data_IF_544202585292
#
_entry.id   IF_544202585292
#
_cell.length_a   1.000
_cell.length_b   1.000
_cell.length_c   1.000
_cell.angle_alpha   90.00
_cell.angle_beta   90.00
_cell.angle_gamma   90.00
#
_symmetry.space_group_name_H-M   'P 1'
#
loop_
_entity.id
_entity.type
_entity.pdbx_description
1 polymer ?
#
# COMPACT_ATOMS: atom_id res chain seq x y z
N UNK A 1 20.94 -50.48 -40.08
CA UNK A 1 21.15 -50.22 -38.73
C UNK A 1 21.39 -48.84 -38.24
N UNK A 2 20.40 -48.28 -37.79
CA UNK A 2 19.82 -47.05 -37.76
C UNK A 2 21.16 -45.89 -36.66
N UNK A 3 21.52 -45.09 -37.19
CA UNK A 3 22.21 -44.18 -36.39
C UNK A 3 20.97 -42.81 -36.22
N UNK A 4 21.09 -42.59 -35.19
CA UNK A 4 20.21 -41.35 -34.61
C UNK A 4 20.99 -40.65 -33.44
N UNK A 5 21.32 -39.50 -33.74
CA UNK A 5 22.21 -38.90 -33.06
C UNK A 5 21.61 -37.85 -32.04
N UNK A 6 21.28 -37.31 -31.23
CA UNK A 6 21.16 -36.55 -29.88
C UNK A 6 20.10 -35.58 -30.53
N UNK A 7 19.05 -35.36 -29.35
CA UNK A 7 18.22 -34.18 -29.38
C UNK A 7 18.22 -33.81 -27.65
N UNK A 8 19.14 -33.00 -27.15
CA UNK A 8 19.52 -32.83 -25.90
C UNK A 8 18.51 -31.65 -25.68
N UNK A 9 16.64 -31.70 -24.70
CA UNK A 9 16.05 -30.81 -24.71
C UNK A 9 16.36 -29.13 -23.80
N UNK A 10 16.22 -28.46 -24.27
CA UNK A 10 16.63 -27.05 -23.57
C UNK A 10 15.75 -27.10 -21.95
N UNK A 11 16.87 -27.33 -20.88
CA UNK A 11 16.00 -26.79 -19.51
C UNK A 11 15.59 -25.67 -19.17
N UNK A 12 14.18 -26.01 -19.38
CA UNK A 12 13.65 -24.38 -18.80
C UNK A 12 13.77 -23.52 -17.46
N UNK A 13 14.25 -22.24 -17.61
CA UNK A 13 14.93 -21.42 -16.48
C UNK A 13 13.45 -22.13 -15.38
N UNK A 14 14.07 -22.03 -14.02
CA UNK A 14 13.08 -22.50 -13.00
C UNK A 14 12.52 -20.47 -12.52
N UNK A 15 11.23 -21.08 -12.71
CA UNK A 15 10.45 -20.26 -11.98
C UNK A 15 10.69 -20.17 -10.02
N UNK A 16 11.31 -19.93 -9.41
CA UNK A 16 11.48 -20.09 -8.50
C UNK A 16 10.67 -18.76 -7.94
N UNK A 17 10.23 -18.82 -6.51
CA UNK A 17 9.55 -17.75 -6.10
C UNK A 17 10.59 -16.44 -5.54
N UNK A 18 10.75 -15.20 -6.19
CA UNK A 18 11.70 -14.32 -5.36
C UNK A 18 11.06 -14.03 -3.94
N UNK A 19 12.12 -14.96 -3.47
CA UNK A 19 11.67 -15.34 -1.85
C UNK A 19 12.71 -14.13 -1.71
N UNK A 20 12.53 -13.17 -0.56
CA UNK A 20 13.62 -12.38 0.19
C UNK A 20 14.54 -13.38 0.75
N UNK A 21 15.81 -13.74 0.10
CA UNK A 21 16.55 -14.25 0.59
C UNK A 21 17.28 -13.44 1.88
N UNK A 22 16.98 -12.40 2.15
CA UNK A 22 17.33 -11.53 3.28
C UNK A 22 16.48 -10.56 3.54
N UNK A 23 16.14 -10.88 5.01
CA UNK A 23 15.13 -9.81 5.75
C UNK A 23 16.21 -8.65 6.32
N UNK A 24 16.08 -7.35 6.37
CA UNK A 24 14.77 -6.80 5.65
C UNK A 24 15.24 -6.28 3.91
N UNK A 25 14.72 -5.65 3.22
CA UNK A 25 14.92 -5.53 1.81
C UNK A 25 16.06 -4.18 2.28
N UNK A 26 16.76 -4.02 1.02
CA UNK A 26 17.96 -3.02 1.12
C UNK A 26 16.98 -1.85 0.46
N UNK A 27 16.90 -0.72 1.17
CA UNK A 27 16.30 0.58 1.07
C UNK A 27 16.13 1.02 -0.69
N UNK A 28 15.11 1.40 -0.57
CA UNK A 28 14.35 1.39 -2.15
C UNK A 28 15.55 2.33 -2.95
N UNK A 29 15.48 2.00 -4.25
CA UNK A 29 16.39 1.36 -5.08
C UNK A 29 16.74 2.82 -5.82
N UNK A 30 15.75 3.73 -5.97
CA UNK A 30 15.81 5.08 -6.27
C UNK A 30 16.30 6.17 -5.61
N UNK A 31 15.92 6.08 -3.94
CA UNK A 31 15.66 7.31 -3.52
C UNK A 31 16.91 6.57 -2.06
N UNK A 32 17.25 5.76 -2.34
CA UNK A 32 17.60 5.20 -0.72
C UNK A 32 16.97 5.15 1.09
N UNK A 33 15.56 5.59 0.61
CA UNK A 33 14.83 5.38 1.52
C UNK A 33 14.45 4.19 1.83
N UNK A 34 14.05 4.27 3.57
CA UNK A 34 13.02 2.89 4.26
C UNK A 34 12.17 2.54 3.24
N UNK A 35 12.02 1.57 3.11
CA UNK A 35 10.89 0.85 2.71
C UNK A 35 9.97 -0.16 3.66
N UNK A 36 8.85 0.16 3.30
CA UNK A 36 7.99 -0.71 4.59
C UNK A 36 7.12 -2.25 3.70
N UNK A 37 7.27 -3.03 4.27
CA UNK A 37 6.60 -4.62 4.01
C UNK A 37 5.38 -4.01 3.34
N UNK A 38 4.72 -4.65 2.14
CA UNK A 38 3.14 -5.00 1.19
C UNK A 38 3.78 -6.25 0.78
N UNK A 39 2.06 -6.94 0.68
CA UNK A 39 2.10 -8.14 0.30
C UNK A 39 1.83 -7.67 -1.48
N UNK A 40 1.98 -8.33 -2.21
CA UNK A 40 1.67 -8.64 -3.34
C UNK A 40 0.42 -8.71 -3.86
N UNK A 41 -0.57 -8.66 -2.55
CA UNK A 41 -1.97 -8.05 -3.38
C UNK A 41 -2.20 -6.81 -3.50
N UNK A 42 -1.25 -6.06 -2.41
CA UNK A 42 -1.64 -4.70 -2.74
C UNK A 42 -1.54 -4.29 -4.10
N UNK A 43 0.15 -4.34 -4.65
CA UNK A 43 0.57 -3.84 -5.76
C UNK A 43 -0.61 -4.12 -6.90
N UNK A 44 -1.16 -5.54 -6.62
CA UNK A 44 -1.94 -6.04 -7.88
C UNK A 44 -2.96 -5.61 -7.78
N UNK A 45 -4.02 -4.85 -6.87
CA UNK A 45 -5.14 -4.07 -6.80
C UNK A 45 -5.11 -2.79 -7.32
N UNK A 46 -3.97 -1.94 -6.55
CA UNK A 46 -3.47 -0.74 -6.44
C UNK A 46 -2.54 -0.23 -7.67
N UNK A 47 -2.50 -1.02 -8.46
CA UNK A 47 -1.84 -1.11 -10.17
C UNK A 47 -2.84 -0.75 -11.34
N UNK A 48 -2.69 0.26 -12.40
CA UNK A 48 -3.50 0.39 -13.41
C UNK A 48 -3.64 -1.17 -14.43
N UNK A 49 -4.64 -1.77 -15.02
CA UNK A 49 -4.62 -2.66 -15.56
C UNK A 49 -3.19 -3.20 -15.91
N UNK A 50 -2.59 -2.38 -17.17
CA UNK A 50 -1.25 -3.04 -17.57
C UNK A 50 -0.59 -3.64 -16.82
N UNK A 51 -0.26 -2.90 -15.64
CA UNK A 51 1.11 -3.09 -14.96
C UNK A 51 0.74 -4.59 -13.86
N UNK A 52 -0.79 -4.82 -13.73
CA UNK A 52 -1.10 -5.70 -13.13
C UNK A 52 -0.53 -6.82 -13.10
N UNK A 53 -0.03 -7.53 -14.48
CA UNK A 53 0.60 -8.69 -14.70
C UNK A 53 2.42 -8.65 -14.48
N UNK A 54 2.92 -7.56 -14.52
CA UNK A 54 4.25 -7.63 -13.44
C UNK A 54 4.08 -7.78 -12.26
N UNK A 55 3.14 -7.86 -11.90
CA UNK A 55 3.67 -8.27 -10.32
C UNK A 55 3.59 -9.39 -10.08
N UNK A 56 4.90 -10.09 -9.42
CA UNK A 56 5.32 -11.49 -9.53
C UNK A 56 4.55 -11.85 -8.06
N UNK A 57 3.92 -13.41 -8.28
CA UNK A 57 2.83 -14.25 -7.78
C UNK A 57 3.63 -14.61 -6.35
N UNK A 58 3.10 -14.45 -5.43
CA UNK A 58 3.68 -14.46 -4.12
C UNK A 58 5.14 -13.62 -3.63
N UNK A 59 5.03 -12.94 -4.38
CA UNK A 59 6.26 -11.84 -4.12
C UNK A 59 6.24 -10.92 -2.97
N UNK A 60 7.18 -10.73 -2.45
CA UNK A 60 7.49 -9.41 -1.34
C UNK A 60 7.87 -8.42 -1.96
N UNK A 61 6.89 -7.04 -1.29
CA UNK A 61 7.22 -5.90 -2.44
C UNK A 61 7.51 -4.22 -0.66
N UNK A 62 7.74 -3.46 -0.96
CA UNK A 62 8.10 -2.75 -0.68
C UNK A 62 7.91 -1.15 -0.93
N UNK A 63 6.79 -0.53 -0.16
CA UNK A 63 5.79 0.73 -0.20
C UNK A 63 7.18 2.17 0.04
N UNK A 64 7.70 2.56 -0.79
CA UNK A 64 8.46 3.51 -0.43
C UNK A 64 7.86 4.74 -0.20
N UNK A 65 7.68 5.22 0.79
CA UNK A 65 7.34 6.43 1.68
C UNK A 65 8.12 7.56 1.44
N UNK A 66 8.96 7.68 0.75
CA UNK A 66 10.07 9.37 0.58
C UNK A 66 8.62 10.35 -0.58
N UNK A 67 8.36 11.25 0.12
CA UNK A 67 7.29 12.31 -0.73
C UNK A 67 7.96 12.51 -2.10
N UNK A 68 9.28 12.78 -2.48
CA UNK A 68 9.77 13.17 -3.53
C UNK A 68 10.64 12.02 -4.50
N UNK A 69 9.44 10.88 -4.29
CA UNK A 69 10.24 9.64 -5.00
C UNK A 69 9.19 9.36 -5.76
N UNK A 70 9.13 8.78 -7.03
CA UNK A 70 8.03 8.55 -7.88
C UNK A 70 8.03 6.84 -7.87
N UNK A 71 9.15 6.24 -7.13
CA UNK A 71 9.10 4.79 -6.85
C UNK A 71 7.69 4.41 -6.00
N UNK A 72 6.50 4.05 -6.02
CA UNK A 72 5.91 3.73 -5.09
C UNK A 72 5.87 2.31 -4.26
N UNK A 73 6.12 1.40 -5.46
CA UNK A 73 6.49 0.07 -5.21
C UNK A 73 8.09 -0.43 -5.66
N UNK A 74 8.64 -1.89 -4.89
CA UNK A 74 10.02 -2.29 -5.27
C UNK A 74 9.53 -3.78 -4.52
N UNK A 75 10.03 -4.77 -5.29
CA UNK A 75 10.32 -6.25 -5.16
C UNK A 75 11.80 -6.11 -4.29
N UNK A 76 11.99 -7.37 -3.94
CA UNK A 76 13.61 -7.66 -3.14
C UNK A 76 14.60 -7.65 -4.11
N UNK A 77 14.03 -7.70 -5.33
CA UNK A 77 15.09 -8.10 -6.21
C UNK A 77 15.72 -6.71 -6.91
N UNK A 78 14.89 -5.58 -6.42
CA UNK A 78 15.16 -4.33 -7.05
C UNK A 78 15.27 -3.63 -8.17
N UNK A 79 14.74 -4.78 -8.76
CA UNK A 79 14.31 -4.93 -10.46
C UNK A 79 13.42 -4.31 -10.81
N UNK A 80 12.50 -4.97 -10.05
CA UNK A 80 11.14 -4.90 -10.24
C UNK A 80 10.12 -3.44 -9.45
N UNK A 81 10.03 -2.68 -10.26
CA UNK A 81 9.51 -1.41 -9.29
C UNK A 81 7.84 -0.97 -9.56
N UNK A 82 7.78 -0.14 -8.97
CA UNK A 82 6.40 0.32 -9.97
C UNK A 82 6.15 2.06 -9.69
N UNK A 83 5.93 3.05 -10.19
CA UNK A 83 6.09 4.40 -9.96
C UNK A 83 4.48 4.86 -9.38
N UNK A 84 4.36 6.13 -9.06
CA UNK A 84 3.11 7.01 -9.04
C UNK A 84 2.67 7.28 -10.44
N UNK A 85 2.66 7.24 -11.45
CA UNK A 85 2.54 7.03 -12.76
C UNK A 85 1.57 5.92 -13.34
N UNK A 86 1.99 4.59 -12.35
CA UNK A 86 1.58 3.20 -12.44
C UNK A 86 0.18 2.64 -11.85
N UNK A 87 0.13 3.41 -10.94
CA UNK A 87 -1.04 3.26 -9.74
C UNK A 87 -2.58 4.23 -10.51
N UNK A 88 -3.45 3.17 -9.81
CA UNK A 88 -4.70 3.76 -10.26
C UNK A 88 -5.04 5.06 -9.49
N UNK A 89 -4.82 5.49 -8.48
CA UNK A 89 -4.89 6.38 -7.44
C UNK A 89 -3.47 7.40 -7.45
N UNK A 90 -3.66 8.84 -6.60
CA UNK A 90 -2.84 9.31 -6.37
C UNK A 90 -2.38 8.96 -4.70
N UNK A 91 -0.79 9.02 -4.68
CA UNK A 91 -0.57 8.37 -3.20
C UNK A 91 -0.59 9.43 -2.28
N UNK A 92 -0.89 9.23 -0.94
CA UNK A 92 -1.33 10.39 -0.02
C UNK A 92 -0.30 11.02 0.31
N UNK A 93 1.07 9.94 0.76
CA UNK A 93 2.38 11.07 1.18
C UNK A 93 3.32 11.46 -0.18
N UNK A 94 2.86 11.38 -1.40
CA UNK A 94 3.49 11.71 -2.46
C UNK A 94 2.92 12.85 -3.38
N UNK A 95 1.82 13.53 -3.21
CA UNK A 95 0.82 13.68 -3.99
C UNK A 95 0.22 15.59 -3.05
N UNK A 96 0.39 16.39 -3.22
CA UNK A 96 -0.33 17.48 -2.39
C UNK A 96 -1.72 17.71 -2.76
N UNK A 97 -1.99 17.37 -3.64
CA UNK A 97 -2.88 18.26 -4.56
C UNK A 97 -4.18 18.11 -3.25
N UNK A 98 -5.21 18.33 -3.28
CA UNK A 98 -6.65 18.26 -2.01
C UNK A 98 -7.02 17.61 -2.59
N UNK A 99 -7.20 17.05 -3.90
CA UNK A 99 -8.36 16.01 -4.58
C UNK A 99 -7.33 14.68 -4.38
N UNK A 100 -6.66 14.08 -4.16
CA UNK A 100 -5.43 13.31 -3.22
C UNK A 100 -6.85 12.37 -1.74
N UNK A 101 -6.71 11.18 -2.31
CA UNK A 101 -7.77 10.75 -1.41
C UNK A 101 -6.51 10.12 0.08
N UNK A 102 -6.85 10.88 1.16
CA UNK A 102 -6.67 9.70 2.88
C UNK A 102 -7.22 9.03 2.85
N UNK A 103 -8.71 8.48 2.26
CA UNK A 103 -9.20 7.29 2.36
C UNK A 103 -9.73 6.30 0.97
N UNK A 104 -9.08 5.06 0.70
CA UNK A 104 -8.95 4.78 -0.62
C UNK A 104 -10.50 4.38 -0.96
N UNK A 105 -10.78 3.64 0.30
CA UNK A 105 -11.51 2.52 0.87
C UNK A 105 -13.00 3.34 0.50
N UNK A 106 -13.09 4.54 1.46
CA UNK A 106 -14.45 5.62 1.08
C UNK A 106 -14.11 6.49 0.46
N UNK A 107 -13.19 6.67 -0.16
CA UNK A 107 -13.20 8.10 -1.19
C UNK A 107 -13.35 9.59 -0.53
N UNK A 108 -12.05 9.50 0.73
CA UNK A 108 -12.30 10.40 1.57
C UNK A 108 -11.23 11.41 1.09
N UNK A 109 -11.30 12.84 0.71
CA UNK A 109 -10.45 13.44 -0.13
C UNK A 109 -9.85 14.55 0.82
N UNK A 110 -8.28 15.13 0.58
CA UNK A 110 -7.57 15.67 1.47
C UNK A 110 -8.36 17.41 1.86
N UNK A 111 -8.97 17.31 0.79
CA UNK A 111 -10.19 18.55 0.44
C UNK A 111 -11.33 18.81 1.48
N UNK A 112 -11.63 17.41 2.06
CA UNK A 112 -12.71 17.28 2.76
C UNK A 112 -12.14 17.42 4.19
N UNK A 113 -11.18 17.27 4.95
CA UNK A 113 -10.20 17.91 5.84
C UNK A 113 -9.86 19.22 5.80
N UNK A 114 -9.26 19.97 4.53
CA UNK A 114 -8.91 20.73 4.45
C UNK A 114 -10.14 21.99 4.90
N UNK A 115 -11.76 21.25 4.34
CA UNK A 115 -12.38 22.71 4.28
C UNK A 115 -13.11 22.18 5.57
N UNK A 116 -13.26 21.82 6.20
CA UNK A 116 -13.34 21.46 7.67
C UNK A 116 -12.48 22.16 8.70
N UNK A 117 -11.43 22.14 8.36
CA UNK A 117 -10.08 22.92 9.19
C UNK A 117 -10.09 24.57 8.81
N UNK A 118 -10.39 24.95 7.22
CA UNK A 118 -10.90 26.31 6.98
C UNK A 118 -12.52 26.73 8.12
N UNK A 119 -12.88 25.91 8.19
CA UNK A 119 -14.35 26.25 9.17
C UNK A 119 -14.27 25.99 10.60
N UNK A 120 -13.87 25.34 10.91
CA UNK A 120 -14.15 25.14 12.49
C UNK A 120 -12.87 24.74 13.07
N UNK A 121 -11.52 25.06 12.51
CA UNK A 121 -10.27 24.66 13.19
C UNK A 121 -9.90 23.22 13.30
N UNK A 122 -10.74 22.29 13.25
CA UNK A 122 -10.52 20.92 13.59
C UNK A 122 -11.24 20.19 12.44
N UNK A 123 -10.75 18.52 12.36
CA UNK A 123 -11.09 17.81 11.29
C UNK A 123 -12.15 16.47 11.96
N UNK A 124 -12.86 16.05 11.91
CA UNK A 124 -13.51 14.82 11.99
C UNK A 124 -13.57 13.76 10.84
N UNK A 125 -12.95 13.45 10.39
CA UNK A 125 -12.67 12.64 8.99
C UNK A 125 -12.35 11.53 9.48
N UNK A 126 -11.16 10.97 10.58
CA UNK A 126 -11.21 9.93 11.57
C UNK A 126 -11.92 9.16 11.67
N UNK A 127 -12.85 10.16 12.74
CA UNK A 127 -14.04 9.78 13.18
C UNK A 127 -15.69 9.36 12.23
N UNK A 128 -15.50 9.79 10.83
CA UNK A 128 -15.97 10.13 9.75
C UNK A 128 -15.70 8.13 9.10
N UNK A 129 -14.46 7.97 9.50
CA UNK A 129 -14.40 6.47 8.51
C UNK A 129 -14.19 5.64 9.58
N UNK A 130 -13.97 5.71 10.85
CA UNK A 130 -14.32 5.04 11.59
C UNK A 130 -15.55 4.57 12.08
N UNK A 131 -16.45 5.09 11.90
CA UNK A 131 -18.20 5.20 11.41
C UNK A 131 -18.48 4.47 10.07
N UNK A 132 -17.88 4.93 8.93
CA UNK A 132 -17.99 3.77 7.77
C UNK A 132 -17.60 2.68 7.82
N UNK A 133 -16.33 2.38 8.50
CA UNK A 133 -16.46 1.04 8.74
C UNK A 133 -17.16 0.02 9.51
N UNK A 134 -17.81 0.27 10.53
CA UNK A 134 -18.80 0.20 10.82
C UNK A 134 -20.17 -0.27 10.06
N UNK A 135 -19.95 0.44 8.88
CA UNK A 135 -21.40 -0.05 8.26
C UNK A 135 -20.84 -0.94 7.05
N UNK A 136 -19.78 -0.91 6.71
CA UNK A 136 -19.34 -1.25 5.55
C UNK A 136 -17.74 -2.02 5.89
N UNK A 137 -17.28 -2.85 6.11
CA UNK A 137 -15.64 -3.11 5.96
C UNK A 137 -14.65 -2.87 5.29
N UNK A 138 -13.50 -2.21 5.77
CA UNK A 138 -12.23 -1.66 4.98
C UNK A 138 -11.70 -2.43 4.25
N UNK A 139 -11.38 -2.63 3.01
CA UNK A 139 -10.37 -3.18 2.17
C UNK A 139 -9.29 -2.66 1.44
N UNK A 140 -8.15 -2.17 3.19
CA UNK A 140 -7.55 -1.66 2.33
C UNK A 140 -5.81 -2.15 2.28
N UNK A 141 -5.79 -3.20 2.44
CA UNK A 141 -4.62 -4.28 1.71
C UNK A 141 -5.20 -3.73 0.20
N UNK A 142 -6.76 -3.60 -0.80
CA UNK A 142 -6.27 -3.33 -1.72
C UNK A 142 -6.87 -2.34 -2.29
N UNK A 143 -6.94 -1.23 -1.73
CA UNK A 143 -7.10 -0.16 -2.27
C UNK A 143 -5.77 1.12 -1.76
N UNK A 144 -5.29 0.84 -0.45
CA UNK A 144 -4.53 1.78 -0.15
C UNK A 144 -2.99 1.49 -0.42
N UNK A 145 -2.32 2.04 -1.05
CA UNK A 145 -1.12 2.01 -2.00
C UNK A 145 -0.68 1.26 -0.18
N UNK A 146 -0.34 2.14 0.80
CA UNK A 146 0.18 1.58 1.52
C UNK A 146 0.14 0.29 2.21
N UNK A 147 -1.01 -0.25 2.10
CA UNK A 147 -1.04 -1.43 2.39
C UNK A 147 -1.75 -1.86 4.07
N UNK A 148 -2.17 -0.51 4.87
CA UNK A 148 -2.60 -0.86 6.28
C UNK A 148 -3.60 -0.45 5.67
N UNK A 149 -4.17 -0.09 7.75
CA UNK A 149 -5.52 0.84 7.71
C UNK A 149 -4.72 2.86 7.39
N UNK A 150 -5.69 3.31 7.27
CA UNK A 150 -5.48 4.85 7.10
C UNK A 150 -5.35 5.91 8.19
N UNK A 151 -6.44 5.37 9.32
CA UNK A 151 -6.47 6.27 10.32
C UNK A 151 -5.09 6.53 11.06
N UNK A 152 -4.15 5.68 11.30
CA UNK A 152 -2.76 6.43 11.98
C UNK A 152 -1.99 7.20 11.04
N UNK A 153 -2.11 7.09 9.53
CA UNK A 153 -1.66 8.05 8.52
C UNK A 153 -1.95 9.46 8.19
N UNK A 154 -3.56 9.20 8.40
CA UNK A 154 -4.57 10.81 8.60
C UNK A 154 -4.36 11.20 10.26
N UNK A 155 -4.14 10.46 10.92
CA UNK A 155 -3.92 11.66 12.30
C UNK A 155 -2.59 12.06 12.24
N UNK A 156 -1.87 11.49 11.68
CA UNK A 156 -0.30 11.80 11.40
C UNK A 156 -0.28 13.36 10.35
N UNK A 157 -0.72 12.90 8.96
CA UNK A 157 -1.37 13.87 8.24
C UNK A 157 -2.11 15.54 8.97
N UNK A 158 -2.83 15.16 9.68
CA UNK A 158 -3.62 15.99 10.74
C UNK A 158 -2.67 17.13 11.27
N UNK A 159 -2.01 16.07 11.75
CA UNK A 159 -1.11 16.87 13.36
C UNK A 159 -0.04 18.07 12.28
N UNK A 160 0.06 17.19 11.13
CA UNK A 160 1.47 18.50 10.51
C UNK A 160 0.17 19.42 9.77
N UNK A 161 -1.35 19.49 9.66
CA UNK A 161 -1.51 20.22 9.20
C UNK A 161 -2.64 21.72 11.06
N UNK A 162 -1.17 21.18 11.57
CA UNK A 162 -2.17 21.97 13.27
C UNK A 162 -2.81 21.74 13.67
N UNK A 163 -3.46 20.50 13.58
CA UNK A 163 -4.74 19.98 14.55
C UNK A 163 -3.93 19.25 15.86
N UNK A 164 -4.34 19.99 16.70
CA UNK A 164 -4.19 18.87 18.57
C UNK A 164 -5.20 17.99 18.24
N UNK A 165 -4.81 16.48 18.00
CA UNK A 165 -5.30 15.51 18.35
C UNK A 165 -4.98 15.25 20.01
N UNK A 166 -6.45 15.15 20.45
CA UNK A 166 -6.25 14.77 22.17
C UNK A 166 -6.00 13.09 22.14
N UNK A 167 -4.75 13.37 23.14
CA UNK A 167 -3.74 11.54 23.71
C UNK A 167 -5.06 11.13 23.77
N UNK A 168 -5.26 9.46 22.97
CA UNK A 168 -5.95 8.70 23.23
C UNK A 168 -4.49 8.11 23.18
N UNK A 169 -4.61 7.27 24.91
CA UNK A 169 -3.76 6.39 25.13
C UNK A 169 -4.06 4.59 24.80
N UNK A 170 -4.83 4.46 24.03
CA UNK A 170 -4.69 2.92 23.29
C UNK A 170 -4.41 3.04 21.64
N UNK A 171 -3.08 2.30 21.46
CA UNK A 171 -3.01 2.11 19.99
C UNK A 171 -3.97 1.01 19.63
N UNK A 172 -5.23 1.37 19.56
CA UNK A 172 -6.59 0.45 19.10
C UNK A 172 -6.07 -0.01 17.51
N UNK A 173 -5.51 -1.30 17.68
CA UNK A 173 -5.02 -2.12 16.38
C UNK A 173 -6.72 -2.22 15.82
N UNK A 174 -6.86 -1.32 14.80
CA UNK A 174 -7.85 -0.84 13.50
C UNK A 174 -8.52 -2.30 12.81
N UNK A 175 -7.91 -2.85 13.33
CA UNK A 175 -8.07 -4.29 11.90
C UNK A 175 -8.31 -6.27 12.70
N UNK A 176 -8.51 -5.50 13.90
CA UNK A 176 -8.96 -7.25 14.42
C UNK A 176 -10.25 -7.71 13.27
N UNK A 177 -9.92 -8.51 12.33
CA UNK A 177 -10.51 -9.40 12.21
C UNK A 177 -11.15 -10.24 12.81
N UNK A 178 -12.28 -10.35 13.41
CA UNK A 178 -13.25 -11.41 13.56
C UNK A 178 -13.36 -12.79 13.35
N UNK A 179 -11.97 -13.80 13.46
CA UNK A 179 -11.90 -14.96 13.59
C UNK A 179 -12.16 -15.78 15.33
N UNK A 180 -13.72 -15.93 15.10
CA UNK A 180 -14.02 -17.49 15.83
C UNK A 180 -15.44 -17.50 15.51
N UNK A 181 -16.10 -17.38 14.42
CA UNK A 181 -17.41 -18.06 14.33
C UNK A 181 -17.12 -19.91 14.03
N UNK A 182 -17.67 -20.56 14.94
CA UNK A 182 -18.33 -21.94 14.86
C UNK A 182 -17.29 -22.91 15.21
N UNK A 183 -17.89 -23.44 16.63
CA UNK A 183 -17.92 -25.10 16.40
C UNK A 183 -19.05 -25.40 17.60
N UNK A 184 -20.12 -25.94 17.83
CA UNK A 184 -21.13 -26.34 18.26
C UNK A 184 -21.14 -27.01 19.48
#
# INVERSE_FOLDING_TARGET
>A
MGMEGEAEKPKTESDDPVACAKTPPPRCPACEGEGAEVPHVTPRFTLKSPFRKSVLEQGHYHFCATPTCDVVYYACDGQHQFTTAQLINRVTVKDEDPKTPLCYCYRILKEHALRQLEKQGNSDVVALIKGRMQERPSQCLKFNPRGHCCTGDIEQWLQKQGVELAENPEGDDCCRSESDGSSR
#
